data_IF_399455139563
#
_entry.id   IF_399455139563
#
_cell.length_a   1.000
_cell.length_b   1.000
_cell.length_c   1.000
_cell.angle_alpha   90.00
_cell.angle_beta   90.00
_cell.angle_gamma   90.00
#
_symmetry.space_group_name_H-M   'P 1'
#
loop_
_entity.id
_entity.type
_entity.pdbx_description
1 polymer ?
#
# COMPACT_ATOMS: atom_id res chain seq x y z
N UNK A 1 20.98 -5.20 1.51
CA UNK A 1 19.78 -4.24 2.35
C UNK A 1 19.46 -3.40 1.14
N UNK A 2 18.00 -2.98 1.26
CA UNK A 2 17.64 -2.23 0.29
C UNK A 2 16.51 -0.73 0.53
N UNK A 3 17.06 0.40 -0.09
CA UNK A 3 16.08 1.42 0.71
C UNK A 3 14.65 1.55 0.30
N UNK A 4 14.03 2.21 0.68
CA UNK A 4 12.26 2.42 0.11
C UNK A 4 12.38 4.00 -0.63
N UNK A 5 12.65 3.83 -2.04
CA UNK A 5 12.16 4.60 -2.60
C UNK A 5 10.79 5.95 -2.59
N UNK A 6 10.45 7.00 -1.86
CA UNK A 6 8.97 7.07 -1.24
C UNK A 6 9.01 8.36 -2.25
N UNK A 7 7.16 8.03 -2.60
CA UNK A 7 6.41 9.20 -3.63
C UNK A 7 5.52 9.60 -3.02
N UNK A 8 5.00 10.78 -3.04
CA UNK A 8 3.91 10.82 -2.34
C UNK A 8 2.92 11.81 -3.64
N UNK A 9 1.64 11.14 -3.74
CA UNK A 9 0.97 11.21 -4.89
C UNK A 9 -0.48 11.67 -4.49
N UNK A 10 -0.16 13.01 -5.08
CA UNK A 10 -1.57 14.11 -5.29
C UNK A 10 -1.52 14.64 -3.63
N UNK A 11 -2.68 14.85 -2.90
CA UNK A 11 -3.47 15.95 -1.99
C UNK A 11 -1.33 15.65 -0.64
N UNK A 12 -1.48 17.35 -0.38
CA UNK A 12 -0.49 17.37 1.01
C UNK A 12 -1.08 16.57 1.99
N UNK A 13 -0.76 15.20 2.36
CA UNK A 13 -0.62 14.75 4.00
C UNK A 13 -0.03 16.66 5.19
N UNK A 14 -0.58 17.11 6.03
CA UNK A 14 -0.26 17.78 6.36
C UNK A 14 1.05 18.56 6.59
N UNK A 15 1.88 17.30 6.90
CA UNK A 15 3.56 17.68 6.78
C UNK A 15 4.09 16.14 5.33
N UNK A 16 5.16 16.80 4.44
CA UNK A 16 5.91 15.43 4.61
C UNK A 16 6.93 14.61 5.35
N UNK A 17 7.07 14.97 6.33
CA UNK A 17 7.38 14.06 7.59
C UNK A 17 6.66 13.50 7.89
N UNK A 18 5.37 13.51 8.06
CA UNK A 18 3.97 12.21 8.47
C UNK A 18 4.40 11.17 7.87
N UNK A 19 4.57 11.35 5.92
CA UNK A 19 4.58 10.45 5.34
C UNK A 19 5.61 9.50 5.17
N UNK A 20 7.41 10.03 5.70
CA UNK A 20 8.59 9.28 5.98
C UNK A 20 8.00 8.62 7.35
N UNK A 21 8.07 9.31 8.18
CA UNK A 21 7.84 8.46 9.35
C UNK A 21 6.42 7.65 9.25
N UNK A 22 5.28 7.42 8.52
CA UNK A 22 4.48 6.45 8.59
C UNK A 22 5.32 5.07 7.64
N UNK A 23 6.21 5.73 6.91
CA UNK A 23 7.28 4.28 6.43
C UNK A 23 8.46 3.77 7.38
N UNK A 24 8.83 4.74 8.15
CA UNK A 24 9.70 4.37 9.31
C UNK A 24 9.08 3.69 10.15
N UNK A 25 7.70 4.04 10.72
CA UNK A 25 6.68 3.42 11.69
C UNK A 25 6.45 1.89 10.93
N UNK A 26 6.34 1.54 9.86
CA UNK A 26 5.97 0.69 9.12
C UNK A 26 7.31 -0.76 9.08
N UNK A 27 8.51 0.57 9.06
CA UNK A 27 9.40 -0.89 8.90
C UNK A 27 9.83 -1.21 10.28
N UNK A 28 9.51 -0.52 11.11
CA UNK A 28 10.04 -1.14 12.66
C UNK A 28 9.40 -2.45 12.96
N UNK A 29 7.89 -2.85 12.32
CA UNK A 29 7.67 -4.10 12.40
C UNK A 29 8.74 -5.28 11.85
N UNK A 30 9.58 -4.90 11.35
CA UNK A 30 10.27 -5.67 10.39
C UNK A 30 11.50 -5.90 11.43
N UNK A 31 12.31 -7.13 11.18
CA UNK A 31 13.75 -7.65 11.65
C UNK A 31 14.86 -6.19 10.95
N UNK A 32 15.68 -6.01 11.74
CA UNK A 32 16.41 -4.72 11.38
C UNK A 32 17.44 -4.48 9.98
N UNK A 33 17.23 -6.19 9.85
CA UNK A 33 18.49 -6.11 8.46
C UNK A 33 17.41 -6.09 7.37
N UNK A 34 15.92 -5.78 7.43
CA UNK A 34 15.08 -5.60 6.17
C UNK A 34 15.41 -4.15 5.65
N UNK A 35 15.42 -3.40 5.86
CA UNK A 35 15.01 -2.04 5.28
C UNK A 35 16.48 -1.03 5.87
N UNK A 36 17.34 -0.73 4.27
CA UNK A 36 18.20 0.70 4.95
C UNK A 36 17.71 1.52 5.26
N UNK A 37 17.15 2.32 4.80
CA UNK A 37 16.30 3.88 5.01
C UNK A 37 15.01 4.22 4.32
N UNK A 38 14.60 5.02 4.42
CA UNK A 38 13.64 5.66 3.52
C UNK A 38 13.81 6.87 2.61
N UNK A 39 14.09 6.36 1.76
CA UNK A 39 14.61 7.84 1.33
C UNK A 39 13.44 8.78 0.59
N UNK A 40 12.78 9.48 1.18
CA UNK A 40 11.44 10.67 0.05
C UNK A 40 12.34 11.15 -1.31
N UNK A 41 11.72 10.51 -2.15
CA UNK A 41 12.06 11.49 -3.91
C UNK A 41 11.42 12.62 -4.41
N UNK A 42 10.04 12.38 -4.03
CA UNK A 42 9.03 13.55 -4.87
C UNK A 42 8.09 13.72 -4.43
N UNK A 43 7.05 14.62 -4.26
CA UNK A 43 5.83 14.75 -4.32
C UNK A 43 5.00 14.79 -6.16
N UNK A 44 4.31 13.71 -6.40
CA UNK A 44 3.92 13.57 -7.69
C UNK A 44 2.32 14.33 -7.40
N UNK A 45 2.10 15.43 -8.99
CA UNK A 45 0.80 15.58 -8.85
C UNK A 45 0.32 14.49 -10.27
N UNK A 46 -0.42 13.88 -9.96
CA UNK A 46 -1.45 13.03 -10.82
C UNK A 46 -3.03 13.50 -11.44
N UNK A 47 -3.36 13.33 -12.42
CA UNK A 47 -5.04 13.23 -12.54
C UNK A 47 -5.44 12.37 -12.28
N UNK A 48 -6.35 12.07 -11.38
CA UNK A 48 -7.42 11.11 -11.07
C UNK A 48 -8.25 10.75 -12.29
N UNK A 49 -8.44 9.40 -12.39
CA UNK A 49 -8.97 8.76 -13.56
C UNK A 49 -10.43 8.25 -13.25
N UNK A 50 -11.44 8.81 -12.07
CA UNK A 50 -12.46 8.70 -11.98
C UNK A 50 -12.81 9.89 -10.62
N UNK A 51 -14.09 10.03 -10.55
CA UNK A 51 -14.77 10.67 -9.32
C UNK A 51 -15.96 9.54 -8.43
N UNK A 52 -15.34 9.42 -7.21
CA UNK A 52 -15.97 9.00 -6.58
C UNK A 52 -17.09 9.29 -5.43
N UNK A 53 -17.90 9.03 -5.17
CA UNK A 53 -19.37 9.75 -4.48
C UNK A 53 -19.29 8.58 -3.07
N UNK A 54 -18.75 9.34 -1.96
CA UNK A 54 -19.00 8.45 -0.92
C UNK A 54 -19.70 9.34 0.14
N UNK A 55 -20.90 9.28 0.94
CA UNK A 55 -21.43 9.77 2.05
C UNK A 55 -22.01 11.09 1.54
N UNK A 56 -22.48 10.86 0.21
CA UNK A 56 -22.65 12.15 -0.72
C UNK A 56 -21.56 13.59 -0.81
N UNK A 57 -20.23 13.20 -0.82
CA UNK A 57 -19.12 13.73 -0.69
C UNK A 57 -18.52 13.29 -2.46
N UNK A 58 -18.37 13.90 -3.06
CA UNK A 58 -17.32 13.43 -4.84
C UNK A 58 -16.19 13.85 -4.35
N UNK A 59 -14.93 12.50 -4.49
CA UNK A 59 -13.50 12.86 -4.13
C UNK A 59 -13.16 12.00 -5.58
N UNK A 60 -12.05 12.76 -5.89
CA UNK A 60 -11.26 12.09 -7.10
C UNK A 60 -10.48 11.21 -6.93
N UNK A 61 -10.34 9.73 -7.66
CA UNK A 61 -9.79 8.45 -7.25
C UNK A 61 -9.05 7.90 -8.45
N UNK A 62 -8.25 7.28 -8.02
CA UNK A 62 -7.03 6.41 -9.80
C UNK A 62 -8.01 4.87 -9.25
N UNK A 63 -7.48 4.58 -10.80
CA UNK A 63 -8.03 3.14 -10.86
C UNK A 63 -6.51 2.50 -10.67
N UNK A 64 -6.78 1.46 -9.70
CA UNK A 64 -5.75 0.81 -9.51
C UNK A 64 -4.16 0.24 -10.48
N UNK A 65 -4.99 -0.43 -11.90
CA UNK A 65 -3.93 -0.44 -13.22
C UNK A 65 -3.25 0.59 -13.65
N UNK A 66 -3.97 1.51 -13.59
CA UNK A 66 -3.65 2.68 -14.37
C UNK A 66 -2.47 3.72 -13.14
N UNK A 67 -2.90 3.52 -12.12
CA UNK A 67 -1.85 3.84 -11.21
C UNK A 67 -0.47 3.22 -11.21
N UNK A 68 -0.57 2.11 -10.67
CA UNK A 68 0.65 1.31 -10.82
C UNK A 68 1.26 1.04 -12.32
N UNK A 69 0.46 1.20 -13.34
CA UNK A 69 1.33 1.42 -14.41
C UNK A 69 1.98 2.86 -14.67
N UNK A 70 1.37 3.50 -13.61
CA UNK A 70 2.31 5.35 -14.04
C UNK A 70 3.59 5.05 -13.55
N UNK A 71 3.48 4.19 -12.24
CA UNK A 71 4.65 3.88 -11.26
C UNK A 71 5.50 3.02 -11.52
N UNK A 72 5.32 2.18 -12.43
CA UNK A 72 6.10 1.33 -13.08
C UNK A 72 6.81 1.94 -14.17
N UNK A 73 6.01 2.88 -14.97
CA UNK A 73 7.02 3.56 -15.92
C UNK A 73 7.61 4.60 -15.03
N UNK A 74 7.84 5.39 -14.17
CA UNK A 74 8.54 6.35 -13.43
C UNK A 74 9.66 5.59 -13.13
N UNK A 75 9.63 4.34 -12.58
CA UNK A 75 10.69 3.62 -11.84
C UNK A 75 11.78 3.18 -12.75
N UNK A 76 11.07 2.96 -13.87
CA UNK A 76 11.99 2.46 -15.06
C UNK A 76 12.41 3.89 -15.98
N UNK A 77 11.90 4.72 -15.78
CA UNK A 77 12.28 6.02 -16.81
C UNK A 77 13.19 6.69 -16.05
N UNK A 78 13.73 6.55 -14.65
CA UNK A 78 14.52 7.01 -13.92
C UNK A 78 15.39 6.18 -13.46
N UNK A 79 15.52 4.70 -13.68
CA UNK A 79 16.34 4.01 -13.12
C UNK A 79 16.44 3.74 -12.18
N UNK A 80 15.26 4.29 -11.34
CA UNK A 80 15.45 3.38 -9.83
C UNK A 80 15.54 1.89 -9.95
N UNK A 81 16.15 2.00 -8.96
CA UNK A 81 16.72 0.16 -8.63
C UNK A 81 15.76 -0.55 -7.29
N UNK A 82 15.64 0.75 -6.50
CA UNK A 82 15.32 0.32 -5.44
C UNK A 82 13.66 0.15 -4.72
N UNK A 83 12.97 -0.29 -4.22
CA UNK A 83 11.36 -0.65 -3.66
C UNK A 83 11.01 1.13 -3.99
N UNK A 84 9.75 1.27 -5.16
CA UNK A 84 9.51 2.10 -5.36
C UNK A 84 7.53 2.37 -4.78
N UNK A 85 7.60 2.93 -3.68
CA UNK A 85 6.47 2.72 -3.16
C UNK A 85 5.94 4.41 -3.40
N UNK A 86 4.60 4.55 -3.58
CA UNK A 86 3.80 5.73 -4.01
C UNK A 86 2.64 5.33 -2.87
N UNK A 87 2.53 6.80 -2.16
CA UNK A 87 1.71 6.87 -0.92
C UNK A 87 0.89 7.65 -1.29
N UNK A 88 -0.81 8.13 -1.42
CA UNK A 88 -1.49 9.12 -1.99
C UNK A 88 -2.89 8.62 -0.55
N UNK A 89 -3.32 9.74 -0.14
CA UNK A 89 -4.70 10.44 0.97
C UNK A 89 -5.62 9.67 0.28
N UNK A 90 -5.99 9.78 -1.55
CA UNK A 90 -7.10 9.57 -2.60
C UNK A 90 -7.31 8.27 -2.46
N UNK A 91 -8.22 7.98 -2.56
CA UNK A 91 -9.26 6.31 -2.87
C UNK A 91 -8.29 5.92 -4.42
N UNK A 92 -7.64 4.16 -4.41
CA UNK A 92 -7.36 3.72 -5.27
C UNK A 92 -8.52 2.47 -5.35
N UNK A 93 -8.72 2.54 -6.45
CA UNK A 93 -10.36 1.44 -7.14
C UNK A 93 -9.72 0.22 -7.81
N UNK A 94 -9.93 -0.98 -7.90
CA UNK A 94 -10.22 -2.15 -8.44
C UNK A 94 -11.57 -2.16 -9.25
N UNK A 95 -11.53 -2.48 -10.63
CA UNK A 95 -12.93 -3.21 -10.68
C UNK A 95 -12.34 -4.61 -11.24
N UNK A 96 -13.70 -5.08 -11.55
CA UNK A 96 -13.46 -6.85 -11.78
C UNK A 96 -15.17 -6.93 -12.18
N UNK A 97 -14.27 -7.40 -13.16
CA UNK A 97 -15.73 -8.17 -14.42
C UNK A 97 -15.54 -9.39 -15.03
N UNK A 98 -16.55 -9.96 -14.68
CA UNK A 98 -16.85 -11.38 -14.43
C UNK A 98 -18.24 -11.91 -15.08
N UNK A 99 -18.54 -12.81 -16.02
CA UNK A 99 -19.95 -13.42 -16.39
C UNK A 99 -20.02 -14.35 -15.30
N UNK A 100 -21.71 -13.99 -15.36
CA UNK A 100 -22.96 -14.60 -14.54
C UNK A 100 -23.54 -15.00 -15.47
N UNK A 101 -23.00 -16.51 -16.35
CA UNK A 101 -24.28 -16.95 -17.18
C UNK A 101 -24.07 -16.26 -18.22
N UNK A 102 -25.04 -15.46 -18.85
CA UNK A 102 -24.96 -14.58 -19.92
C UNK A 102 -24.86 -12.67 -19.62
N UNK A 103 -24.45 -12.99 -17.96
CA UNK A 103 -24.79 -11.73 -17.75
C UNK A 103 -23.24 -11.20 -16.94
N UNK A 104 -22.77 -9.56 -17.54
CA UNK A 104 -21.60 -9.13 -17.35
C UNK A 104 -21.84 -8.49 -16.15
N UNK A 105 -21.16 -9.05 -14.85
CA UNK A 105 -21.38 -8.37 -13.86
C UNK A 105 -19.98 -7.31 -13.64
N UNK A 106 -19.91 -6.80 -12.32
CA UNK A 106 -18.85 -5.64 -11.95
C UNK A 106 -18.79 -5.85 -10.72
N UNK A 107 -17.82 -5.37 -9.88
CA UNK A 107 -17.44 -5.30 -8.33
C UNK A 107 -16.68 -4.30 -8.46
N UNK A 108 -16.57 -3.40 -7.85
CA UNK A 108 -15.30 -2.28 -7.42
C UNK A 108 -14.94 -2.34 -6.09
N UNK A 109 -13.55 -2.41 -6.04
CA UNK A 109 -13.24 -2.39 -4.52
C UNK A 109 -12.23 -0.98 -4.56
N UNK A 110 -12.21 -1.18 -3.16
CA UNK A 110 -11.07 -0.24 -2.76
C UNK A 110 -9.86 -0.92 -2.57
N UNK A 111 -8.66 -0.34 -2.95
CA UNK A 111 -7.28 -1.08 -2.59
C UNK A 111 -6.89 0.14 -1.39
N UNK A 112 -6.37 -0.32 -0.57
CA UNK A 112 -5.59 0.09 0.69
C UNK A 112 -3.75 -0.36 0.38
N UNK A 113 -4.08 -1.35 0.05
CA UNK A 113 -2.20 -1.43 -0.22
C UNK A 113 -2.28 -2.52 -1.79
N UNK A 114 -0.96 -2.04 -2.61
CA UNK A 114 -0.65 -3.15 -2.98
C UNK A 114 0.44 -3.37 -3.61
N UNK A 115 1.81 -4.09 -3.32
CA UNK A 115 3.23 -4.23 -3.65
C UNK A 115 3.45 -5.51 -4.83
N UNK A 116 4.42 -5.33 -5.44
CA UNK A 116 5.18 -6.66 -5.62
C UNK A 116 6.68 -5.92 -5.35
N UNK A 117 7.95 -7.19 -5.72
CA UNK A 117 9.16 -6.94 -5.34
C UNK A 117 10.03 -5.51 -6.13
N UNK A 118 8.81 -4.89 -6.90
CA UNK A 118 9.60 -3.29 -7.38
C UNK A 118 8.75 -2.33 -7.11
N UNK A 119 7.68 -2.28 -7.04
CA UNK A 119 6.19 -1.35 -6.97
C UNK A 119 6.18 -1.59 -5.76
N UNK A 120 5.56 -0.35 -4.96
CA UNK A 120 4.41 -0.19 -4.06
C UNK A 120 3.34 0.84 -4.15
N UNK A 121 2.04 0.77 -3.95
CA UNK A 121 1.46 1.62 -3.85
C UNK A 121 -0.13 1.59 -2.34
N UNK A 122 -0.08 2.99 -1.47
CA UNK A 122 -0.76 2.43 -0.74
C UNK A 122 -1.54 4.02 -0.61
N UNK A 123 -2.76 3.33 -0.62
CA UNK A 123 -3.99 4.67 -0.61
C UNK A 123 -4.28 4.83 1.16
N UNK A 124 -4.27 5.96 1.75
CA UNK A 124 -4.65 6.26 3.14
C UNK A 124 -6.12 6.75 3.43
N UNK A 125 -6.28 6.83 2.44
CA UNK A 125 -8.17 6.99 2.13
C UNK A 125 -8.55 6.60 3.16
N UNK A 126 -9.85 6.93 3.97
CA UNK A 126 -9.72 6.47 5.45
C UNK A 126 -9.50 5.78 6.25
N UNK A 127 -7.99 5.93 6.26
CA UNK A 127 -7.35 5.31 7.26
C UNK A 127 -7.09 6.69 8.48
N UNK A 128 -6.96 5.54 10.03
CA UNK A 128 -6.56 6.96 10.47
C UNK A 128 -5.06 7.11 10.78
N UNK A 129 -4.33 7.48 11.53
CA UNK A 129 -2.94 7.61 11.38
C UNK A 129 -2.34 6.30 12.03
N UNK A 130 -3.28 5.81 13.26
CA UNK A 130 -2.35 4.59 14.31
C UNK A 130 -2.36 3.44 13.06
N UNK A 131 -3.60 2.71 12.16
CA UNK A 131 -3.66 1.69 11.23
C UNK A 131 -2.73 2.37 9.49
N UNK A 132 -2.52 3.43 10.09
CA UNK A 132 -1.13 3.96 8.77
C UNK A 132 -0.41 3.42 8.14
N UNK A 133 0.47 2.82 9.51
CA UNK A 133 1.48 2.54 9.49
C UNK A 133 2.02 0.62 9.30
N UNK A 134 0.70 0.27 10.09
CA UNK A 134 0.02 -0.83 9.72
C UNK A 134 -0.18 -1.24 8.42
N UNK A 135 -0.93 -0.47 7.72
CA UNK A 135 -1.19 -1.00 6.45
C UNK A 135 0.04 -1.17 5.36
N UNK A 136 0.68 0.26 5.78
CA UNK A 136 2.06 0.36 4.77
C UNK A 136 2.86 -0.86 5.28
N UNK A 137 2.87 -1.31 6.59
CA UNK A 137 3.71 -2.66 6.61
C UNK A 137 3.58 -3.87 6.23
N UNK A 138 2.01 -4.12 6.07
CA UNK A 138 1.54 -5.25 5.42
C UNK A 138 1.77 -5.03 3.71
N UNK A 139 1.64 -3.98 3.28
CA UNK A 139 2.14 -4.26 1.72
C UNK A 139 3.68 -4.40 1.78
N UNK A 140 4.05 -3.91 2.35
CA UNK A 140 5.71 -4.31 2.61
C UNK A 140 6.05 -5.54 2.83
N UNK A 141 4.69 -6.06 3.46
CA UNK A 141 5.31 -7.81 3.82
C UNK A 141 5.01 -8.35 2.52
N UNK A 142 4.20 -8.41 1.50
CA UNK A 142 3.78 -8.93 0.40
C UNK A 142 5.01 -8.36 -0.65
N UNK A 143 5.98 -7.25 -0.37
CA UNK A 143 7.01 -7.36 -1.07
C UNK A 143 8.38 -8.07 -1.03
N UNK A 144 8.16 -9.00 0.11
CA UNK A 144 8.89 -9.81 0.91
C UNK A 144 8.44 -11.24 0.46
N UNK A 145 7.22 -11.36 0.01
CA UNK A 145 6.99 -12.83 -0.22
C UNK A 145 6.10 -13.13 0.83
N UNK A 146 5.36 -12.54 1.68
CA UNK A 146 4.33 -12.73 2.98
C UNK A 146 3.15 -13.13 2.08
N UNK A 147 2.51 -13.83 2.89
CA UNK A 147 0.88 -13.61 2.00
C UNK A 147 0.16 -13.87 3.04
N UNK A 148 -1.35 -13.67 2.55
CA UNK A 148 -2.22 -13.31 3.86
C UNK A 148 -2.40 -14.23 4.59
N UNK A 149 -3.02 -14.06 5.46
CA UNK A 149 -3.71 -15.24 6.91
C UNK A 149 -5.17 -15.28 6.80
N UNK A 150 -5.74 -16.53 6.65
CA UNK A 150 -7.21 -16.49 6.96
C UNK A 150 -7.70 -16.07 8.41
N UNK A 151 -6.94 -15.93 9.22
CA UNK A 151 -7.52 -15.50 10.68
C UNK A 151 -6.85 -14.17 10.83
N UNK A 152 -7.16 -13.37 12.26
CA UNK A 152 -6.71 -12.57 12.60
C UNK A 152 -5.30 -12.60 13.72
N UNK A 153 -4.39 -13.26 12.79
CA UNK A 153 -3.27 -13.54 13.46
C UNK A 153 -2.46 -12.18 13.58
N UNK A 154 -2.06 -11.68 12.37
CA UNK A 154 -0.97 -10.63 12.40
C UNK A 154 -1.26 -9.37 11.36
N UNK A 155 -0.02 -8.93 11.22
CA UNK A 155 -0.50 -7.94 10.26
C UNK A 155 -0.79 -8.50 8.64
N UNK A 156 -0.60 -9.45 8.13
CA UNK A 156 -0.64 -10.24 7.19
C UNK A 156 -2.12 -10.58 7.34
N UNK A 157 -2.84 -10.05 8.30
CA UNK A 157 -4.64 -10.80 8.19
C UNK A 157 -5.29 -9.88 6.89
N UNK A 158 -5.53 -10.56 6.11
CA UNK A 158 -6.64 -9.95 4.74
C UNK A 158 -7.87 -8.71 5.61
N UNK A 159 -8.41 -9.34 6.52
CA UNK A 159 -9.28 -8.21 6.94
C UNK A 159 -8.76 -6.94 7.92
N UNK A 160 -7.31 -7.03 7.77
CA UNK A 160 -6.45 -5.65 8.86
C UNK A 160 -7.59 -4.50 9.41
N UNK A 161 -8.22 -3.96 8.12
CA UNK A 161 -8.79 -2.60 8.28
C UNK A 161 -10.20 -2.49 9.05
N UNK A 162 -10.58 -4.03 9.15
CA UNK A 162 -12.13 -4.12 9.30
C UNK A 162 -11.94 -5.26 10.85
N UNK A 163 -10.70 -5.43 10.94
CA UNK A 163 -10.63 -6.38 12.51
C UNK A 163 -10.29 -5.25 13.48
N UNK A 164 -10.91 -5.78 15.07
CA UNK A 164 -10.41 -4.86 16.31
C UNK A 164 -9.43 -5.07 16.83
N UNK A 165 -9.08 -6.36 16.61
CA UNK A 165 -7.33 -7.00 16.83
C UNK A 165 -6.66 -8.09 16.60
N UNK A 166 -5.46 -8.06 16.60
CA UNK A 166 -4.81 -9.42 15.87
C UNK A 166 -4.78 -10.08 17.19
N UNK A 167 -4.71 -11.19 17.21
CA UNK A 167 -3.65 -11.87 18.22
C UNK A 167 -1.83 -11.69 18.39
N UNK A 168 -1.50 -10.73 17.64
CA UNK A 168 -0.03 -10.05 17.50
C UNK A 168 -0.11 -8.82 17.12
N UNK A 169 0.25 -7.87 17.38
CA UNK A 169 0.20 -6.44 16.75
C UNK A 169 1.50 -6.17 15.69
N UNK A 170 2.23 -7.43 15.42
CA UNK A 170 3.44 -6.99 14.59
C UNK A 170 3.12 -8.53 13.57
N UNK A 171 4.12 -9.10 13.19
CA UNK A 171 4.27 -10.52 12.66
C UNK A 171 3.94 -11.50 13.39
N UNK A 172 3.82 -12.37 12.76
CA UNK A 172 4.05 -13.63 13.53
C UNK A 172 5.03 -14.61 13.67
N UNK A 173 5.43 -15.53 14.35
CA UNK A 173 6.87 -16.02 13.96
C UNK A 173 7.26 -16.83 12.60
N UNK A 174 6.38 -17.32 11.84
CA UNK A 174 6.32 -17.91 10.74
C UNK A 174 6.26 -16.53 9.45
N UNK A 175 6.09 -15.52 9.82
CA UNK A 175 5.77 -14.20 8.91
C UNK A 175 7.67 -14.22 8.86
N UNK A 176 8.13 -13.55 10.74
CA UNK A 176 9.11 -13.68 10.94
C UNK A 176 10.47 -14.27 10.29
N UNK A 177 10.56 -15.51 10.31
CA UNK A 177 11.01 -16.41 9.82
C UNK A 177 11.21 -15.89 8.31
N UNK A 178 10.16 -15.88 7.64
CA UNK A 178 10.21 -15.72 6.46
C UNK A 178 11.11 -14.33 5.69
N UNK A 179 10.93 -13.74 6.70
CA UNK A 179 11.55 -12.06 6.13
C UNK A 179 12.71 -12.47 6.56
N UNK A 180 13.57 -12.80 7.14
CA UNK A 180 14.55 -13.29 7.72
C UNK A 180 15.45 -14.54 6.91
N UNK A 181 15.20 -15.22 5.88
CA UNK A 181 15.77 -16.17 4.99
C UNK A 181 15.24 -15.50 3.33
N UNK A 182 14.82 -14.59 3.49
CA UNK A 182 14.85 -13.92 2.18
C UNK A 182 15.91 -12.47 1.74
#
# INVERSE_FOLDING_TARGET
MRPIDLLMINRDLENKQDVVKIVEDASSYFPKETWDDVEWLAKLVLKHDLMITIEGESRGGFLFEKLTTKIRKIKRSNGLINLLLGITPDPIVAAYYFLDGRHLKRTLHLVHDYMDARIGVVSLFRINQESSSKVVAHGLGHSRGLHHHCEPIDLMYSELLTTPALKVEGFCKVCLRKLTDS
#
